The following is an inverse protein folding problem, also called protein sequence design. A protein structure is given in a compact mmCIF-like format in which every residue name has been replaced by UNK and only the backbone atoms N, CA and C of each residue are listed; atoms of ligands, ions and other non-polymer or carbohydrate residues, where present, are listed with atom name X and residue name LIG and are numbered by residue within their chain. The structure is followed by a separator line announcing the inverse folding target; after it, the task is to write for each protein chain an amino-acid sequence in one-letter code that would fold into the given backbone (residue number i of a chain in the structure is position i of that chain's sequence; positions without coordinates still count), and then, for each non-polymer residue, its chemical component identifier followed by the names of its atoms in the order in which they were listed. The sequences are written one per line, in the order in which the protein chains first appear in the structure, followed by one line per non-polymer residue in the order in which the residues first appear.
data_IF_038857509400
#
_entry.id   IF_038857509400
#
_cell.length_a   1.000
_cell.length_b   1.000
_cell.length_c   1.000
_cell.angle_alpha   90.00
_cell.angle_beta   90.00
_cell.angle_gamma   90.00
#
_symmetry.space_group_name_H-M   'P 1'
#
loop_
_entity.id
_entity.type
_entity.pdbx_description
1 polymer ?
#
# COMPACT_ATOMS: atom_id res chain seq x y z
N UNK A 1 -17.18 -1.18 14.44
CA UNK A 1 -17.65 -0.96 13.08
C UNK A 1 -16.38 -1.67 12.10
N UNK A 2 -16.06 -2.68 11.57
CA UNK A 2 -15.13 -2.82 10.40
C UNK A 2 -14.42 -1.70 9.48
N UNK A 3 -13.56 -1.44 9.80
CA UNK A 3 -13.05 -1.08 8.36
C UNK A 3 -12.87 -1.86 7.25
N UNK A 4 -13.01 -1.28 5.58
CA UNK A 4 -13.55 -2.23 4.44
C UNK A 4 -11.85 -2.78 4.29
N UNK A 5 -10.94 -3.04 5.42
CA UNK A 5 -9.67 -3.97 5.22
C UNK A 5 -10.37 -5.07 5.21
N UNK A 6 -11.18 -5.95 5.70
CA UNK A 6 -11.77 -6.98 5.62
C UNK A 6 -11.90 -7.90 3.92
N UNK A 7 -11.60 -7.01 3.22
CA UNK A 7 -11.29 -7.28 1.66
C UNK A 7 -9.51 -7.78 0.99
N UNK A 8 -8.79 -6.72 1.57
CA UNK A 8 -7.53 -7.27 1.16
C UNK A 8 -7.29 -8.24 1.89
N UNK A 9 -7.13 -8.62 3.31
CA UNK A 9 -7.41 -9.73 4.00
C UNK A 9 -8.62 -11.16 3.99
N UNK A 10 -8.63 -11.08 2.61
CA UNK A 10 -9.90 -12.16 2.28
C UNK A 10 -9.07 -13.44 1.61
N UNK A 11 -9.86 -14.35 1.64
CA UNK A 11 -9.45 -15.61 1.48
C UNK A 11 -8.24 -15.96 0.15
N UNK A 12 -9.26 -15.09 -1.08
CA UNK A 12 -8.58 -14.81 -2.29
C UNK A 12 -7.11 -14.09 -2.31
N UNK A 13 -7.47 -13.45 -1.43
CA UNK A 13 -6.03 -12.34 -1.45
C UNK A 13 -4.61 -13.18 -0.67
N UNK A 14 -5.50 -14.15 -0.08
CA UNK A 14 -4.17 -14.81 0.98
C UNK A 14 -4.04 -16.23 0.14
N UNK A 15 -4.78 -16.25 -0.79
CA UNK A 15 -4.35 -17.64 -2.13
C UNK A 15 -3.67 -17.36 -3.20
N UNK A 16 -3.96 -15.82 -4.05
CA UNK A 16 -2.69 -15.05 -4.17
C UNK A 16 -1.21 -14.74 -3.84
N UNK A 17 -1.06 -14.30 -2.53
CA UNK A 17 0.14 -14.26 -1.73
C UNK A 17 0.64 -15.56 -1.99
N UNK A 18 0.02 -16.85 -1.64
CA UNK A 18 0.33 -18.07 -1.26
C UNK A 18 1.09 -18.65 -2.58
N UNK A 19 0.31 -18.20 -4.06
CA UNK A 19 0.69 -18.55 -5.38
C UNK A 19 2.22 -17.84 -5.46
N UNK A 20 2.19 -16.84 -5.11
CA UNK A 20 3.45 -15.62 -5.24
C UNK A 20 4.66 -16.48 -4.37
N UNK A 21 4.51 -16.49 -3.16
CA UNK A 21 5.14 -17.71 -2.21
C UNK A 21 5.96 -18.90 -2.68
N UNK A 22 5.06 -19.49 -3.04
CA UNK A 22 5.44 -20.78 -3.62
C UNK A 22 6.42 -20.80 -5.30
N UNK A 23 5.44 -19.85 -6.14
CA UNK A 23 6.33 -19.28 -6.78
C UNK A 23 7.73 -18.75 -7.13
N UNK A 24 7.87 -18.27 -5.89
CA UNK A 24 9.26 -17.37 -5.39
C UNK A 24 10.08 -18.52 -4.71
N UNK A 25 9.52 -20.29 -4.59
CA UNK A 25 10.47 -20.37 -3.67
C UNK A 25 10.85 -20.16 -2.41
N UNK A 26 9.86 -19.89 -1.79
CA UNK A 26 9.70 -19.52 -0.36
C UNK A 26 8.56 -19.98 0.62
N UNK A 27 9.15 -20.09 1.80
CA UNK A 27 8.27 -20.54 2.96
C UNK A 27 7.56 -20.16 4.30
N UNK A 28 8.13 -18.75 3.96
CA UNK A 28 8.16 -17.80 4.91
C UNK A 28 7.23 -16.62 4.79
N UNK A 29 6.13 -16.49 5.51
CA UNK A 29 5.72 -14.99 5.21
C UNK A 29 5.64 -13.78 6.66
N UNK A 30 5.63 -12.85 6.06
CA UNK A 30 6.10 -12.03 7.51
C UNK A 30 5.11 -10.72 7.08
N UNK A 31 4.10 -10.50 7.99
CA UNK A 31 3.21 -9.26 7.52
C UNK A 31 3.36 -8.48 8.23
N UNK A 32 3.55 -6.97 8.12
CA UNK A 32 3.81 -5.76 8.73
C UNK A 32 2.68 -4.45 8.63
N UNK A 33 2.17 -4.85 10.18
CA UNK A 33 0.95 -4.14 9.91
C UNK A 33 -0.03 -4.96 10.37
N UNK A 34 0.36 -6.03 10.50
CA UNK A 34 -0.81 -7.53 10.31
C UNK A 34 -1.96 -7.14 11.39
N UNK A 35 -2.72 -6.04 11.74
CA UNK A 35 -3.61 -6.29 12.43
C UNK A 35 -4.44 -6.92 13.37
N UNK A 36 -5.17 -7.62 12.94
CA UNK A 36 -5.71 -8.65 13.55
C UNK A 36 -5.10 -10.45 13.32
N UNK A 37 -4.61 -10.02 12.61
CA UNK A 37 -3.78 -11.32 11.83
C UNK A 37 -4.83 -12.19 11.10
N UNK A 38 -5.59 -11.46 10.28
CA UNK A 38 -6.56 -11.90 9.37
C UNK A 38 -6.21 -12.66 8.14
N UNK A 39 -5.13 -11.67 7.55
CA UNK A 39 -4.39 -12.43 6.28
C UNK A 39 -3.44 -13.66 6.55
N UNK A 40 -2.77 -13.59 7.84
CA UNK A 40 -1.72 -14.88 8.04
C UNK A 40 -2.83 -15.83 8.68
N UNK A 41 -3.90 -15.69 9.30
CA UNK A 41 -5.34 -16.93 9.37
C UNK A 41 -6.03 -17.71 8.20
N UNK A 42 -5.98 -16.54 7.04
CA UNK A 42 -6.05 -17.24 5.91
C UNK A 42 -4.98 -18.00 5.51
N UNK A 43 -3.30 -17.62 5.42
CA UNK A 43 -2.67 -18.21 4.82
C UNK A 43 -2.07 -19.39 5.45
N UNK A 44 -2.58 -19.74 6.99
CA UNK A 44 -2.61 -20.74 8.12
C UNK A 44 -3.40 -22.04 7.75
N UNK A 45 -4.63 -21.56 7.17
CA UNK A 45 -5.69 -22.68 6.80
C UNK A 45 -5.46 -23.28 5.67
N UNK A 46 -4.62 -22.15 4.42
CA UNK A 46 -4.30 -22.56 2.98
C UNK A 46 -3.16 -23.79 3.12
N UNK A 47 -2.35 -23.63 4.13
CA UNK A 47 -1.14 -23.92 3.64
C UNK A 47 -0.20 -23.95 5.28
N UNK A 48 -0.78 -25.18 5.87
CA UNK A 48 -0.12 -24.74 7.33
C UNK A 48 1.27 -25.09 7.54
N UNK A 49 1.78 -25.64 6.91
CA UNK A 49 3.60 -25.69 6.65
C UNK A 49 4.12 -24.14 6.54
N UNK A 50 4.00 -23.26 6.38
CA UNK A 50 4.67 -21.89 5.94
C UNK A 50 4.56 -21.58 7.44
N UNK A 51 5.84 -20.85 7.39
CA UNK A 51 6.22 -20.15 9.04
C UNK A 51 5.61 -18.51 8.72
N UNK A 52 4.55 -18.39 9.42
CA UNK A 52 3.85 -16.81 9.44
C UNK A 52 4.22 -16.20 10.59
N UNK A 53 4.41 -15.32 10.43
CA UNK A 53 5.28 -14.23 11.32
C UNK A 53 4.19 -12.11 11.48
N UNK A 54 3.09 -12.27 12.29
CA UNK A 54 3.00 -11.13 12.39
C UNK A 54 4.21 -9.57 12.83
N UNK A 55 4.34 -8.85 12.33
CA UNK A 55 4.76 -7.50 12.86
C UNK A 55 3.64 -6.23 13.26
N UNK A 56 3.49 -6.72 14.39
CA UNK A 56 2.16 -5.22 15.01
C UNK A 56 2.28 -4.99 16.29
N UNK A 57 2.37 -3.53 16.99
CA UNK A 57 2.71 -3.36 17.77
C UNK A 57 1.23 -3.34 18.76
N UNK A 58 -0.13 -3.56 17.87
CA UNK A 58 -1.07 -4.33 19.20
C UNK A 58 -0.89 -5.70 19.51
N UNK A 59 -1.21 -6.02 20.99
CA UNK A 59 -1.49 -7.05 21.50
C UNK A 59 -1.50 -8.35 20.88
N UNK A 60 -0.89 -9.66 20.61
CA UNK A 60 -1.66 -10.97 19.50
C UNK A 60 -2.88 -10.85 20.05
N UNK A 61 -3.81 -11.11 19.40
CA UNK A 61 -4.81 -12.20 19.35
C UNK A 61 -5.30 -13.54 19.98
N UNK A 62 -5.88 -13.14 20.94
CA UNK A 62 -5.91 -14.73 22.08
C UNK A 62 -6.50 -15.68 20.83
N UNK A 63 -7.49 -15.83 19.85
CA UNK A 63 -7.56 -16.64 19.07
C UNK A 63 -6.77 -17.04 18.03
N UNK A 64 -5.83 -16.39 17.56
CA UNK A 64 -4.69 -16.76 16.44
C UNK A 64 -4.35 -17.82 16.59
N UNK A 65 -3.67 -18.63 15.55
CA UNK A 65 -3.32 -19.89 15.76
C UNK A 65 -2.29 -19.81 16.38
N UNK A 66 -1.61 -20.57 17.09
CA UNK A 66 -0.01 -21.12 17.93
C UNK A 66 0.77 -20.99 17.11
N UNK A 67 0.70 -21.35 15.73
CA UNK A 67 1.75 -21.75 14.96
C UNK A 67 2.12 -20.10 14.49
N UNK A 68 1.13 -19.35 14.64
CA UNK A 68 1.37 -17.51 13.80
C UNK A 68 2.71 -17.56 15.10
N UNK A 69 3.73 -17.15 14.66
CA UNK A 69 4.43 -16.13 15.16
C UNK A 69 3.95 -14.53 15.25
N UNK A 70 4.20 -13.99 16.33
CA UNK A 70 3.93 -12.65 16.69
C UNK A 70 4.88 -11.84 17.47
N UNK A 71 5.02 -10.73 16.81
CA UNK A 71 6.16 -9.65 17.39
C UNK A 71 5.88 -8.12 17.24
N UNK A 72 6.41 -7.16 17.87
CA UNK A 72 6.37 -5.72 17.64
C UNK A 72 7.28 -4.89 16.81
N UNK A 73 8.27 -5.57 16.53
CA UNK A 73 9.30 -5.53 15.46
C UNK A 73 9.95 -6.60 15.03
N UNK A 74 9.96 -5.54 13.30
CA UNK A 74 10.21 -6.80 12.31
C UNK A 74 11.70 -6.81 12.57
N UNK A 75 11.95 -8.39 12.00
CA UNK A 75 13.25 -9.12 12.05
C UNK A 75 14.70 -8.26 11.76
N UNK A 76 15.70 -8.28 12.28
CA UNK A 76 17.05 -7.82 11.42
C UNK A 76 17.28 -8.35 10.12
N UNK A 77 16.81 -9.60 9.86
CA UNK A 77 16.61 -10.37 8.99
C UNK A 77 15.77 -11.05 8.10
N UNK A 78 15.40 -11.57 6.93
CA UNK A 78 14.43 -12.11 6.62
C UNK A 78 14.47 -12.78 5.61
N UNK A 79 14.56 -14.02 5.35
CA UNK A 79 14.89 -14.76 3.91
C UNK A 79 12.82 -15.05 3.95
N UNK A 80 12.42 -14.76 2.87
CA UNK A 80 10.76 -15.11 2.56
C UNK A 80 10.25 -13.86 2.23
N UNK A 81 8.92 -14.13 2.34
CA UNK A 81 7.59 -12.20 1.49
C UNK A 81 7.68 -11.42 2.65
N UNK A 82 8.00 -10.57 2.10
CA UNK A 82 7.33 -9.68 3.32
C UNK A 82 6.40 -8.79 2.83
N UNK A 83 5.39 -8.82 3.49
CA UNK A 83 4.14 -7.90 2.89
C UNK A 83 3.71 -7.21 3.77
N UNK A 84 3.24 -5.82 3.44
CA UNK A 84 2.55 -4.54 4.26
C UNK A 84 1.73 -4.31 3.41
N UNK A 85 0.48 -4.46 3.90
CA UNK A 85 -0.74 -4.24 3.31
C UNK A 85 -1.74 -2.75 3.95
N UNK A 86 -1.87 -1.58 3.65
CA UNK A 86 -2.27 -0.45 4.09
C UNK A 86 -1.39 0.04 4.99
N UNK A 87 -0.25 -0.22 5.39
CA UNK A 87 0.89 0.46 6.42
C UNK A 87 1.91 1.52 6.17
N UNK A 88 1.59 2.17 5.23
CA UNK A 88 2.53 3.66 4.41
C UNK A 88 1.94 4.31 4.64
N UNK A 89 0.09 4.13 4.37
CA UNK A 89 -0.51 5.28 4.43
C UNK A 89 -0.67 6.19 6.16
N UNK A 90 -0.77 5.11 6.58
CA UNK A 90 -0.82 5.27 8.54
C UNK A 90 0.76 5.86 8.82
N UNK A 91 1.82 6.04 8.29
CA UNK A 91 3.40 6.15 8.15
C UNK A 91 2.95 8.03 8.24
N UNK A 92 3.35 8.62 9.65
CA UNK A 92 3.47 9.97 9.51
C UNK A 92 4.67 11.14 8.42
N UNK A 93 3.35 11.91 8.06
CA UNK A 93 4.17 12.64 6.84
C UNK A 93 4.20 14.38 7.35
N UNK A 94 4.84 15.11 6.66
CA UNK A 94 4.45 16.82 6.55
C UNK A 94 3.95 17.11 5.56
N UNK A 95 2.86 17.88 5.45
CA UNK A 95 2.27 18.47 4.67
C UNK A 95 2.63 19.60 4.36
N UNK A 96 2.75 20.35 3.20
CA UNK A 96 3.32 21.85 2.45
C UNK A 96 1.89 22.24 1.58
N UNK A 97 1.73 22.90 1.73
CA UNK A 97 0.88 24.29 0.82
C UNK A 97 1.48 25.51 0.43
N UNK A 98 1.02 25.67 -0.88
CA UNK A 98 1.44 26.78 -1.72
C UNK A 98 0.28 27.74 -1.18
N UNK A 99 1.01 29.12 -0.34
CA UNK A 99 0.37 30.61 0.34
C UNK A 99 -0.31 31.12 -0.84
N UNK A 100 -1.11 31.82 -0.48
CA UNK A 100 -1.56 32.79 -1.51
C UNK A 100 -0.51 33.77 -2.37
N UNK A 101 0.49 33.64 -1.52
CA UNK A 101 2.12 34.64 -2.36
C UNK A 101 2.55 33.66 -3.03
N UNK A 102 2.49 32.56 -3.65
CA UNK A 102 2.87 31.44 -4.45
C UNK A 102 4.29 30.87 -3.50
N UNK A 103 4.65 31.40 -2.40
CA UNK A 103 5.50 30.36 -1.18
C UNK A 103 4.84 29.08 -0.85
N UNK A 104 5.98 28.36 -1.15
CA UNK A 104 5.38 26.96 -0.47
C UNK A 104 5.93 26.64 1.02
N UNK A 105 5.08 26.31 1.87
CA UNK A 105 5.32 26.13 3.52
C UNK A 105 4.54 25.35 4.03
N UNK A 106 5.28 24.71 4.74
CA UNK A 106 4.78 23.71 6.20
C UNK A 106 3.59 23.66 6.79
N UNK A 107 2.77 23.08 6.88
CA UNK A 107 1.46 22.89 7.09
C UNK A 107 1.20 22.80 8.37
N UNK A 108 1.07 23.37 9.33
CA UNK A 108 0.99 23.17 10.74
C UNK A 108 -0.26 22.91 11.44
N UNK A 109 -0.39 22.17 12.37
CA UNK A 109 -1.91 21.92 12.86
C UNK A 109 -1.91 21.87 14.53
N UNK A 110 -2.87 22.48 15.10
CA UNK A 110 -3.54 22.34 16.27
C UNK A 110 -3.58 20.58 16.83
N UNK A 111 -3.07 20.11 17.43
CA UNK A 111 -3.34 18.65 18.26
C UNK A 111 -4.74 18.52 18.92
N UNK A 112 -4.73 19.35 19.82
CA UNK A 112 -6.17 19.76 20.19
C UNK A 112 -7.74 19.91 19.52
N UNK A 113 -7.78 20.72 18.05
CA UNK A 113 -8.40 21.08 16.85
C UNK A 113 -8.66 20.86 16.16
N UNK A 114 -7.38 20.34 15.14
CA UNK A 114 -7.36 19.94 14.06
C UNK A 114 -7.15 21.52 13.03
N UNK A 115 -7.31 22.44 13.55
CA UNK A 115 -6.75 24.05 13.10
C UNK A 115 -5.69 23.58 12.19
N UNK A 116 -5.64 24.02 10.64
CA UNK A 116 -4.51 24.17 10.33
C UNK A 116 -3.69 25.19 9.95
N UNK A 117 -2.85 25.96 9.95
CA UNK A 117 -1.97 27.09 10.17
C UNK A 117 -0.67 26.76 9.04
N UNK A 118 -0.50 28.00 8.30
CA UNK A 118 1.21 28.01 7.58
C UNK A 118 1.75 28.23 8.89
N UNK A 119 3.03 26.98 8.44
CA UNK A 119 4.38 27.33 9.20
C UNK A 119 5.47 28.30 8.43
N UNK A 120 6.30 27.29 8.55
CA UNK A 120 7.80 28.23 8.10
C UNK A 120 7.85 27.90 6.17
N UNK A 121 8.10 28.87 5.36
CA UNK A 121 8.56 27.98 4.15
C UNK A 121 9.26 27.32 3.82
N UNK A 122 8.88 26.82 3.03
CA UNK A 122 10.09 25.31 2.75
C UNK A 122 11.10 25.27 2.63
N UNK A 123 11.67 26.80 2.38
CA UNK A 123 12.73 27.00 2.01
C UNK A 123 13.54 27.75 2.97
N UNK A 124 12.56 27.73 4.29
CA UNK A 124 13.32 28.50 5.61
C UNK A 124 14.14 27.59 6.26
N UNK A 125 15.12 28.23 6.45
CA UNK A 125 16.80 27.60 7.04
C UNK A 125 16.51 26.77 8.66
N UNK A 126 15.37 26.78 8.97
CA UNK A 126 14.86 25.86 9.86
C UNK A 126 13.95 24.42 9.73
N UNK A 127 13.57 24.62 8.55
CA UNK A 127 12.82 23.52 7.71
C UNK A 127 13.67 22.40 7.35
N UNK A 128 13.62 21.16 7.77
CA UNK A 128 14.49 19.91 6.95
C UNK A 128 14.79 19.95 5.38
N UNK A 129 15.88 20.45 4.95
CA UNK A 129 16.73 20.48 3.55
C UNK A 129 15.59 19.29 2.79
N UNK A 130 15.80 18.40 3.45
CA UNK A 130 15.45 17.04 2.81
C UNK A 130 13.88 17.01 2.75
N UNK A 131 12.88 17.87 3.28
CA UNK A 131 11.55 18.05 2.40
C UNK A 131 11.34 18.54 1.49
N UNK A 132 12.29 19.73 1.01
CA UNK A 132 12.18 20.69 0.10
C UNK A 132 13.29 19.47 -1.32
N UNK A 133 14.07 18.71 -0.84
CA UNK A 133 14.21 18.03 -2.15
C UNK A 133 13.83 17.00 -2.46
N UNK A 134 12.89 16.46 -1.74
CA UNK A 134 11.75 15.35 -1.69
C UNK A 134 10.77 15.86 -2.72
N UNK A 135 10.10 17.22 -2.27
CA UNK A 135 9.18 17.47 -2.87
C UNK A 135 9.50 18.28 -4.46
N UNK A 136 10.39 18.69 -4.22
CA UNK A 136 10.91 19.30 -5.64
C UNK A 136 11.48 17.77 -6.36
N UNK A 137 12.33 17.16 -5.80
CA UNK A 137 12.19 15.58 -7.20
C UNK A 137 10.96 15.12 -6.67
N UNK A 138 10.43 14.93 -6.46
CA UNK A 138 8.78 13.53 -6.49
C UNK A 138 7.77 14.69 -6.57
N UNK A 139 7.40 15.66 -5.85
CA UNK A 139 6.03 16.48 -5.88
C UNK A 139 6.12 17.93 -5.86
N UNK A 140 6.86 18.53 -7.28
CA UNK A 140 6.60 19.87 -7.38
C UNK A 140 5.65 20.68 -7.30
N UNK A 141 5.79 21.91 -6.78
CA UNK A 141 4.60 22.70 -6.91
C UNK A 141 5.05 24.62 -7.32
N UNK A 142 6.01 24.60 -7.97
CA UNK A 142 6.63 25.76 -9.06
C UNK A 142 5.46 26.21 -9.48
N UNK A 143 4.02 25.10 -10.54
CA UNK A 143 3.36 25.91 -11.23
C UNK A 143 2.29 25.90 -10.19
N UNK A 144 1.88 25.17 -9.46
CA UNK A 144 0.58 25.06 -9.00
C UNK A 144 -0.13 26.34 -8.41
N UNK A 145 -0.64 26.74 -8.18
CA UNK A 145 -1.97 27.44 -7.97
C UNK A 145 -1.77 27.63 -5.81
N UNK A 146 -2.24 28.54 -5.53
CA UNK A 146 -2.42 29.39 -4.15
C UNK A 146 -3.60 27.60 -3.76
N UNK A 147 -3.17 27.35 -2.57
CA UNK A 147 -4.26 26.08 -1.85
C UNK A 147 -3.90 24.92 -2.49
N UNK A 148 -2.66 24.44 -3.50
CA UNK A 148 -2.09 23.41 -3.59
C UNK A 148 -1.42 22.85 -2.89
N UNK A 149 -1.41 21.51 -2.76
CA UNK A 149 -0.99 20.54 -1.57
C UNK A 149 0.21 19.38 -1.97
N UNK A 150 1.17 19.14 -0.68
CA UNK A 150 1.62 17.68 -1.13
C UNK A 150 2.01 17.12 0.27
N UNK A 151 1.65 16.01 0.53
CA UNK A 151 2.30 14.80 1.65
C UNK A 151 3.61 14.56 1.11
N UNK A 152 4.33 15.14 2.07
CA UNK A 152 6.27 14.56 1.63
C UNK A 152 6.35 13.29 2.34
N UNK A 153 7.20 12.65 1.30
CA UNK A 153 7.05 10.73 1.55
C UNK A 153 8.05 10.57 2.48
N UNK A 154 9.05 11.38 2.78
CA UNK A 154 10.85 11.51 3.23
C UNK A 154 10.53 10.20 4.39
N UNK A 155 9.72 10.13 5.07
CA UNK A 155 9.25 8.97 6.03
C UNK A 155 9.17 7.81 5.74
N UNK A 156 7.88 7.79 5.15
CA UNK A 156 7.85 6.09 4.15
C UNK A 156 8.54 6.10 3.36
N UNK A 157 9.37 6.69 2.69
CA UNK A 157 10.73 6.30 1.74
C UNK A 157 11.47 5.26 2.63
N UNK A 158 11.56 6.41 4.02
CA UNK A 158 12.67 5.45 4.68
C UNK A 158 12.61 4.22 5.26
N UNK A 159 11.14 4.53 5.62
CA UNK A 159 10.54 3.04 7.07
C UNK A 159 10.65 2.55 5.86
N UNK A 160 10.12 1.95 4.10
CA UNK A 160 9.98 1.12 3.37
C UNK A 160 11.50 0.71 3.04
N UNK A 161 12.55 1.33 2.86
CA UNK A 161 13.99 1.22 2.35
C UNK A 161 14.35 0.36 3.74
N UNK A 162 13.66 0.35 4.97
CA UNK A 162 14.31 0.23 6.41
C UNK A 162 13.96 -1.67 6.04
N UNK A 163 12.53 -1.95 5.62
CA UNK A 163 11.78 -3.35 5.55
C UNK A 163 12.96 -3.68 4.89
N UNK A 164 12.66 -3.00 3.11
CA UNK A 164 13.40 -3.88 2.27
C UNK A 164 14.65 -4.35 2.44
N UNK A 165 15.76 -3.57 2.89
CA UNK A 165 17.06 -3.86 3.30
C UNK A 165 17.23 -4.62 4.13
N UNK A 166 16.11 -5.17 5.20
CA UNK A 166 16.23 -6.57 6.10
C UNK A 166 15.45 -7.83 5.58
N UNK A 167 15.73 -7.87 3.77
CA UNK A 167 15.26 -9.46 3.09
C UNK A 167 16.31 -9.26 2.89
N UNK A 168 17.06 -10.48 3.12
CA UNK A 168 18.42 -11.03 2.65
C UNK A 168 18.37 -11.57 1.48
N UNK A 169 17.08 -12.92 1.21
CA UNK A 169 16.55 -13.68 0.52
C UNK A 169 14.73 -13.13 -0.07
N UNK A 170 14.08 -13.13 -0.68
CA UNK A 170 13.08 -12.61 -0.92
C UNK A 170 12.31 -11.90 -1.53
N UNK A 171 11.23 -11.68 -1.43
CA UNK A 171 10.41 -10.85 -1.46
C UNK A 171 9.46 -9.66 -0.89
N UNK A 172 9.60 -8.40 -0.69
CA UNK A 172 9.18 -7.00 -0.32
C UNK A 172 7.87 -6.80 -1.13
N UNK A 173 6.59 -6.51 -1.04
CA UNK A 173 5.45 -5.90 -0.82
C UNK A 173 4.84 -5.41 -0.03
N UNK A 174 4.98 -3.70 -0.58
CA UNK A 174 4.29 -2.95 0.03
C UNK A 174 2.52 -2.63 -0.99
N UNK A 175 1.62 -2.45 -0.34
CA UNK A 175 0.08 -2.64 -1.08
C UNK A 175 -0.70 -1.48 -0.56
N UNK A 176 -0.55 -0.52 -1.77
CA UNK A 176 -1.51 0.91 -0.75
C UNK A 176 -2.14 1.63 -1.49
N UNK A 177 -2.49 2.51 -1.15
CA UNK A 177 -3.37 3.24 -2.03
C UNK A 177 -2.32 4.77 -2.64
N UNK A 178 -2.26 4.89 -3.84
CA UNK A 178 -1.14 5.93 -3.90
C UNK A 178 -1.72 6.30 -5.63
N UNK A 179 -0.33 7.31 -5.87
CA UNK A 179 -0.37 8.23 -6.67
C UNK A 179 0.95 8.11 -7.58
N UNK A 180 1.00 8.37 -8.50
CA UNK A 180 2.23 8.30 -9.43
C UNK A 180 2.37 10.09 -9.55
N UNK A 181 3.58 10.69 -10.21
CA UNK A 181 3.44 12.47 -10.59
C UNK A 181 2.37 12.53 -11.56
N UNK A 182 2.22 11.92 -12.44
CA UNK A 182 0.79 12.22 -13.37
C UNK A 182 -0.57 12.42 -12.80
N UNK A 183 -0.90 11.97 -11.60
CA UNK A 183 -2.32 11.81 -11.07
C UNK A 183 -2.05 11.91 -9.97
N UNK A 184 -1.05 12.84 -8.89
CA UNK A 184 -1.02 13.62 -8.10
C UNK A 184 -2.78 14.19 -7.39
N UNK A 185 -3.28 14.39 -6.29
CA UNK A 185 -3.87 14.82 -6.13
C UNK A 185 -3.99 16.70 -6.08
N UNK A 186 -4.41 17.62 -5.96
CA UNK A 186 -4.00 18.73 -6.52
C UNK A 186 -3.88 19.48 -4.75
N UNK A 187 -5.21 19.09 -3.92
CA UNK A 187 -5.40 19.36 -2.67
C UNK A 187 -5.16 18.17 -1.65
N UNK A 188 -4.22 17.47 -2.39
CA UNK A 188 -3.56 16.60 -1.48
C UNK A 188 -4.47 15.46 -1.07
N UNK A 189 -3.91 14.34 -0.42
CA UNK A 189 -5.08 12.87 -0.08
C UNK A 189 -5.18 12.99 1.05
N UNK A 190 -4.86 13.95 2.41
CA UNK A 190 -5.09 13.36 3.76
C UNK A 190 -6.33 13.38 4.18
N UNK A 191 -6.98 12.21 4.75
CA UNK A 191 -8.38 11.76 5.00
C UNK A 191 -8.51 11.44 6.53
N UNK A 192 -9.20 11.52 6.97
CA UNK A 192 -9.68 11.09 8.48
C UNK A 192 -11.31 10.58 8.95
N UNK A 193 -11.23 9.17 9.30
CA UNK A 193 -12.33 8.25 9.33
C UNK A 193 -12.43 7.94 10.96
N UNK A 194 -14.01 8.23 11.18
CA UNK A 194 -14.46 7.91 12.41
C UNK A 194 -15.64 6.92 12.21
N UNK A 195 -15.56 5.42 12.76
CA UNK A 195 -16.25 4.80 13.04
C UNK A 195 -16.96 4.62 11.15
N UNK A 196 -16.20 4.13 10.46
CA UNK A 196 -16.16 4.09 9.53
C UNK A 196 -16.67 5.23 8.16
N UNK A 197 -16.71 6.78 9.01
CA UNK A 197 -17.24 7.52 8.45
C UNK A 197 -16.58 8.86 8.11
N UNK A 198 -15.97 9.68 7.07
CA UNK A 198 -15.57 10.28 6.63
C UNK A 198 -15.74 11.82 8.01
N UNK A 199 -14.55 12.31 8.56
CA UNK A 199 -14.47 13.06 9.23
C UNK A 199 -13.50 14.40 9.29
N UNK A 200 -13.19 15.84 9.49
CA UNK A 200 -11.99 16.50 9.34
C UNK A 200 -10.79 15.99 10.04
N UNK A 201 -9.57 15.80 9.39
CA UNK A 201 -8.47 15.48 10.22
C UNK A 201 -8.22 16.08 11.87
N UNK A 202 -8.16 14.76 12.35
CA UNK A 202 -7.25 15.38 14.02
C UNK A 202 -6.50 14.46 14.55
N UNK A 203 -5.38 15.11 15.01
CA UNK A 203 -4.20 13.52 15.05
C UNK A 203 -3.75 13.16 16.70
N UNK A 204 -5.10 13.03 17.40
CA UNK A 204 -5.41 13.29 18.53
C UNK A 204 -5.65 11.55 18.95
N UNK A 205 -5.50 10.52 18.23
CA UNK A 205 -6.05 8.93 18.42
C UNK A 205 -7.13 8.72 18.48
N UNK A 206 -8.26 9.66 18.51
CA UNK A 206 -9.44 9.22 18.41
C UNK A 206 -9.84 8.98 16.85
N UNK A 207 -9.57 9.43 15.76
CA UNK A 207 -9.99 8.91 14.74
C UNK A 207 -8.73 7.91 13.72
N UNK A 208 -8.51 7.41 12.66
CA UNK A 208 -7.43 7.69 11.96
C UNK A 208 -7.52 8.37 10.91
N UNK A 209 -6.06 8.33 10.66
CA UNK A 209 -5.34 9.48 9.50
C UNK A 209 -4.52 9.22 8.73
N UNK A 210 -5.04 9.15 7.32
CA UNK A 210 -4.27 8.42 6.35
C UNK A 210 -3.82 9.55 5.14
N UNK A 211 -2.79 9.24 4.27
CA UNK A 211 -2.70 9.97 3.13
C UNK A 211 -1.88 8.94 2.34
N UNK A 212 -2.47 9.17 1.11
CA UNK A 212 -1.91 8.30 -0.37
C UNK A 212 -0.77 8.43 -0.13
N UNK A 213 -0.21 7.53 -0.70
CA UNK A 213 1.56 7.13 -0.72
C UNK A 213 2.13 7.88 -2.53
N UNK A 214 3.20 8.52 -2.58
CA UNK A 214 3.64 8.66 -3.54
C UNK A 214 4.53 7.46 -4.04
N UNK A 215 3.88 6.72 -4.83
CA UNK A 215 4.58 5.09 -4.95
C UNK A 215 5.64 5.46 -5.88
N UNK A 216 5.96 6.31 -6.53
CA UNK A 216 6.95 6.43 -7.52
C UNK A 216 8.14 6.86 -6.88
N UNK A 217 8.02 7.48 -5.51
CA UNK A 217 9.33 7.99 -4.78
C UNK A 217 9.78 6.86 -4.11
N UNK A 218 8.83 6.12 -3.39
CA UNK A 218 8.72 4.79 -2.26
C UNK A 218 9.58 3.80 -3.32
N UNK A 219 9.01 3.83 -4.50
CA UNK A 219 9.83 2.46 -5.41
C UNK A 219 10.87 2.79 -5.74
N UNK A 220 11.47 4.20 -6.21
CA UNK A 220 12.33 4.89 -6.39
C UNK A 220 14.00 4.56 -5.12
N UNK A 221 12.95 4.60 -4.35
CA UNK A 221 14.18 4.18 -2.66
C UNK A 221 14.81 2.83 -2.54
N UNK A 222 14.28 2.19 -3.37
CA UNK A 222 14.21 0.57 -3.25
C UNK A 222 14.81 -0.20 -4.22
N UNK A 223 14.52 1.08 -5.22
CA UNK A 223 15.05 0.15 -6.58
C UNK A 223 13.46 -0.74 -7.14
N UNK A 224 12.95 -0.49 -6.98
CA UNK A 224 11.25 -1.55 -6.52
C UNK A 224 10.63 -1.05 -8.26
N UNK A 225 9.53 -1.89 -8.43
CA UNK A 225 8.67 -1.37 -9.80
C UNK A 225 7.35 -1.47 -9.10
N UNK A 226 6.37 -0.72 -9.62
CA UNK A 226 4.78 -0.05 -9.18
C UNK A 226 4.25 -1.10 -10.28
N UNK A 227 3.49 -2.11 -10.00
CA UNK A 227 2.19 -2.45 -10.58
C UNK A 227 0.75 -2.40 -9.98
N UNK A 228 -0.47 -1.99 -10.60
CA UNK A 228 -1.31 -2.18 -9.71
C UNK A 228 -1.71 -3.78 -9.14
N UNK A 229 -2.49 -3.31 -7.92
CA UNK A 229 -3.33 -4.39 -7.61
C UNK A 229 -4.04 -5.77 -8.48
N UNK A 230 -4.81 -4.76 -9.47
CA UNK A 230 -5.54 -5.71 -10.66
C UNK A 230 -4.58 -6.70 -11.43
N UNK A 231 -3.06 -5.75 -11.88
CA UNK A 231 -2.28 -6.58 -12.40
C UNK A 231 -1.80 -7.39 -11.79
N UNK A 232 -1.12 -7.10 -10.69
CA UNK A 232 -0.60 -8.18 -9.70
C UNK A 232 -1.84 -9.84 -9.72
N UNK A 233 -2.81 -9.51 -9.28
CA UNK A 233 -3.59 -9.76 -8.95
C UNK A 233 -4.06 -11.04 -10.42
N UNK A 234 -4.40 -10.35 -11.20
CA UNK A 234 -4.42 -11.24 -12.36
C UNK A 234 -2.90 -11.92 -13.06
N UNK A 235 -2.12 -11.35 -12.37
CA UNK A 235 -0.85 -11.96 -12.56
C UNK A 235 -0.88 -13.70 -12.26
N UNK A 236 -0.93 -13.26 -10.58
CA UNK A 236 -1.34 -14.53 -9.46
C UNK A 236 -2.85 -15.19 -9.76
N UNK A 237 -3.13 -15.13 -10.98
CA UNK A 237 -4.23 -15.96 -11.55
C UNK A 237 -5.89 -15.94 -10.96
N UNK A 238 -5.92 -14.53 -10.41
CA UNK A 238 -6.94 -14.52 -9.55
C UNK A 238 -8.05 -13.68 -10.93
N UNK A 239 -9.24 -14.38 -11.20
CA UNK A 239 -10.34 -13.85 -11.88
C UNK A 239 -12.17 -14.07 -11.84
N UNK A 240 -12.20 -13.13 -11.92
CA UNK A 240 -13.89 -12.83 -11.63
C UNK A 240 -14.52 -13.57 -12.55
N UNK A 241 -13.89 -14.09 -13.30
CA UNK A 241 -14.81 -15.21 -14.37
C UNK A 241 -15.90 -16.17 -13.87
N UNK A 242 -17.30 -15.86 -14.16
CA UNK A 242 -18.00 -16.60 -13.26
C UNK A 242 -18.23 -18.35 -13.30
N UNK A 243 -18.66 -18.69 -12.89
CA UNK A 243 -18.98 -19.99 -13.21
C UNK A 243 -19.39 -20.51 -14.17
N UNK A 244 -19.52 -21.52 -14.97
CA UNK A 244 -20.62 -22.01 -15.96
C UNK A 244 -21.64 -22.40 -15.42
N UNK A 245 -23.31 -21.92 -15.73
CA UNK A 245 -24.15 -21.75 -15.11
C UNK A 245 -25.05 -23.53 -15.02
N UNK A 246 -24.72 -24.56 -15.91
CA UNK A 246 -24.42 -25.83 -15.92
C UNK A 246 -24.08 -26.28 -14.55
N UNK A 247 -23.26 -26.01 -14.02
CA UNK A 247 -22.64 -26.10 -12.72
C UNK A 247 -24.06 -26.05 -11.34
N UNK A 248 -24.64 -24.76 -11.88
CA UNK A 248 -25.98 -24.86 -10.76
C UNK A 248 -26.86 -25.75 -10.63
N UNK A 249 -27.06 -26.53 -11.88
CA UNK A 249 -27.72 -27.75 -12.08
C UNK A 249 -27.24 -29.36 -11.40
N UNK A 250 -26.10 -29.35 -11.42
CA UNK A 250 -25.23 -30.46 -11.22
C UNK A 250 -24.48 -30.17 -9.95
N UNK A 251 -24.09 -29.10 -9.29
CA UNK A 251 -23.46 -28.94 -7.93
C UNK A 251 -23.84 -27.38 -7.64
N UNK A 252 -25.05 -27.06 -6.98
CA UNK A 252 -25.92 -26.02 -6.80
C UNK A 252 -25.19 -24.99 -5.98
N UNK A 253 -24.75 -25.87 -4.58
CA UNK A 253 -23.50 -25.80 -3.35
C UNK A 253 -22.04 -25.23 -3.62
N UNK A 254 -21.18 -25.83 -4.82
CA UNK A 254 -20.22 -25.61 -5.46
C UNK A 254 -20.68 -24.41 -6.81
N UNK A 255 -21.75 -24.00 -7.31
CA UNK A 255 -21.80 -23.11 -8.33
C UNK A 255 -21.99 -21.65 -7.33
N UNK A 256 -22.37 -22.11 -5.88
CA UNK A 256 -22.85 -20.65 -5.05
C UNK A 256 -21.32 -20.33 -4.50
N UNK A 257 -20.74 -21.53 -4.21
CA UNK A 257 -19.15 -20.85 -3.95
C UNK A 257 -18.05 -20.39 -4.89
N UNK A 258 -18.02 -20.98 -5.95
CA UNK A 258 -17.27 -20.48 -7.02
C UNK A 258 -17.77 -18.81 -7.55
N UNK A 259 -19.09 -18.88 -7.49
CA UNK A 259 -19.99 -17.34 -7.42
C UNK A 259 -19.78 -16.33 -7.03
N UNK A 260 -19.55 -16.06 -5.55
CA UNK A 260 -18.78 -15.65 -4.06
C UNK A 260 -17.37 -15.51 -4.46
N UNK A 261 -16.52 -16.45 -4.74
CA UNK A 261 -15.29 -16.35 -5.09
C UNK A 261 -14.87 -14.98 -6.40
N UNK A 262 -15.53 -15.62 -7.49
CA UNK A 262 -15.33 -14.68 -8.64
C UNK A 262 -16.02 -13.33 -8.74
N UNK A 263 -17.17 -13.50 -7.30
CA UNK A 263 -17.68 -11.62 -6.96
C UNK A 263 -16.40 -11.12 -5.99
N UNK A 264 -16.14 -11.79 -5.13
CA UNK A 264 -14.64 -11.33 -4.41
C UNK A 264 -13.50 -10.99 -5.39
N UNK A 265 -13.38 -11.58 -6.31
CA UNK A 265 -12.34 -11.35 -7.58
C UNK A 265 -12.40 -10.18 -7.95
N UNK A 266 -13.84 -10.09 -8.50
CA UNK A 266 -14.22 -9.03 -9.37
C UNK A 266 -14.16 -7.79 -8.44
N UNK A 267 -14.32 -7.63 -7.15
CA UNK A 267 -14.44 -6.65 -6.25
C UNK A 267 -12.39 -6.53 -5.80
N UNK A 268 -11.70 -6.89 -5.53
CA UNK A 268 -10.06 -6.77 -5.64
C UNK A 268 -9.76 -6.08 -6.92
N UNK A 269 -10.31 -6.68 -7.90
CA UNK A 269 -9.54 -6.22 -9.44
C UNK A 269 -10.27 -4.52 -9.53
N UNK A 270 -11.36 -4.90 -9.25
CA UNK A 270 -12.53 -3.85 -9.85
C UNK A 270 -11.30 -2.00 -9.89
N UNK A 271 -11.41 -1.57 -11.18
CA UNK A 271 -11.13 -0.17 -11.50
C UNK A 271 -11.72 0.75 -10.79
N UNK A 272 -11.37 2.04 -10.14
CA UNK A 272 -11.35 2.93 -9.32
C UNK A 272 -12.13 2.51 -8.34
N UNK A 273 -11.43 1.21 -7.51
CA UNK A 273 -11.71 0.69 -6.39
C UNK A 273 -10.25 -0.14 -5.84
N UNK A 274 -10.85 -1.36 -5.57
CA UNK A 274 -9.39 -1.79 -4.67
C UNK A 274 -8.06 -2.37 -6.03
N UNK A 275 -8.49 -2.63 -7.21
CA UNK A 275 -8.02 -2.82 -7.95
C UNK A 275 -6.70 -1.79 -8.65
N UNK A 276 -7.27 -0.42 -7.84
CA UNK A 276 -6.56 0.60 -8.06
C UNK A 276 -5.47 1.04 -6.70
N UNK A 277 -4.94 -0.04 -6.30
CA UNK A 277 -4.31 -0.01 -5.59
C UNK A 277 -2.99 -0.35 -5.90
N UNK A 278 -1.90 0.41 -5.47
CA UNK A 278 -0.62 0.43 -6.12
C UNK A 278 0.24 -0.80 -4.93
N UNK A 279 0.97 -1.61 -5.94
CA UNK A 279 2.00 -2.41 -5.32
C UNK A 279 3.76 -1.82 -5.56
N UNK A 280 3.79 -2.16 -4.52
CA UNK A 280 5.43 -1.62 -4.70
C UNK A 280 6.25 -2.97 -4.88
N UNK A 281 6.90 -3.64 -5.35
CA UNK A 281 7.62 -4.98 -5.31
C UNK A 281 9.36 -4.92 -5.60
N UNK A 282 9.62 -5.15 -4.70
CA UNK A 282 11.09 -5.34 -4.42
C UNK A 282 11.56 -6.44 -4.51
N UNK A 283 12.33 -7.17 -5.15
CA UNK A 283 12.97 -8.76 -5.02
C UNK A 283 14.42 -8.55 -4.10
N UNK A 284 15.10 -9.50 -3.71
CA UNK A 284 16.91 -9.29 -3.03
C UNK A 284 17.31 -11.00 -3.10
N UNK A 285 18.56 -11.02 -2.62
CA UNK A 285 18.91 -12.35 -2.68
C UNK A 285 18.83 -13.42 -4.35
N UNK A 286 18.65 -12.78 -5.16
CA UNK A 286 18.53 -13.15 -6.30
C UNK A 286 17.31 -14.04 -7.09
N UNK A 287 15.91 -13.21 -6.18
CA UNK A 287 14.57 -13.89 -5.69
C UNK A 287 14.23 -12.69 -6.97
N UNK A 288 14.20 -12.24 -7.58
CA UNK A 288 13.35 -11.91 -9.21
C UNK A 288 11.62 -11.82 -8.85
N UNK A 289 10.95 -10.71 -8.62
CA UNK A 289 9.64 -10.28 -9.03
C UNK A 289 9.07 -11.54 -10.21
N UNK A 290 8.01 -11.83 -9.84
CA UNK A 290 6.72 -12.64 -11.09
C UNK A 290 6.04 -11.18 -12.06
N UNK A 291 6.52 -10.52 -11.95
CA UNK A 291 5.49 -8.97 -12.04
C UNK A 291 6.35 -8.97 -13.63
N UNK A 292 5.89 -8.41 -14.54
CA UNK A 292 6.45 -7.52 -15.81
C UNK A 292 6.72 -5.91 -15.57
N UNK A 293 8.03 -5.63 -15.49
CA UNK A 293 8.00 -4.10 -15.21
C UNK A 293 7.22 -3.09 -16.39
N UNK A 294 6.36 -2.59 -16.01
CA UNK A 294 5.99 -1.72 -17.30
C UNK A 294 7.18 -0.74 -17.52
N UNK A 295 7.82 -0.48 -18.68
CA UNK A 295 8.68 -0.12 -19.07
C UNK A 295 7.99 1.68 -19.05
N UNK A 296 8.82 2.50 -18.75
CA UNK A 296 8.02 3.77 -18.80
C UNK A 296 8.12 4.65 -19.78
N UNK A 297 7.48 4.06 -20.51
CA UNK A 297 7.44 4.48 -22.24
C UNK A 297 7.80 6.12 -22.56
N UNK A 298 9.43 5.60 -22.91
CA UNK A 298 9.61 7.10 -23.54
C UNK A 298 8.91 7.36 -24.92
N UNK A 299 8.01 8.18 -25.23
CA UNK A 299 7.24 8.50 -26.15
C UNK A 299 8.00 8.90 -27.67
N UNK A 300 8.10 7.85 -28.44
CA UNK A 300 8.32 8.38 -29.68
C UNK A 300 7.21 9.26 -30.59
N UNK A 301 7.65 10.05 -30.71
CA UNK A 301 6.69 11.08 -31.18
C UNK A 301 7.20 10.63 -33.07
N UNK A 302 6.06 9.97 -33.49
CA UNK A 302 5.58 9.55 -34.87
C UNK A 302 5.50 10.71 -35.41
N UNK A 303 6.37 11.72 -36.01
CA UNK A 303 5.75 12.82 -36.90
C UNK A 303 4.67 12.07 -37.77
N UNK A 304 3.61 13.09 -37.98
CA UNK A 304 2.96 13.17 -39.61
C UNK A 304 4.10 13.60 -40.33
N UNK A 305 3.66 12.96 -41.95
CA UNK A 305 4.15 13.43 -43.25
C UNK A 305 2.78 12.51 -44.07
N UNK A 306 2.74 13.18 -45.00
CA UNK A 306 1.72 12.79 -46.29
C UNK A 306 0.82 11.73 -45.71
#
# INVERSE_FOLDING_TARGET
DHFRTSVHASGLFALALLRLVRGAGLDTVVDVGAGRGELLRHLHQLEPDLQLLGVEVAARPADLPAAIAWTSALPESVDGLVIANEWLDNIPCHVVEVAPGGRVHVVHVDPATGEESLGQPLDHVTVPESLRQWCARWWPLDEAGPGSRAEIGTTRDAAWADVVRRVDRGLAVAVDYGHTRGDRPPFGSLRSYRDGAETAPLPDGSRDVTAHIAVDAIAAAVGGSVITQREALHALEVSGKRPNLDLAAADPAGYVRRLAEATEATELTALGGLGGFCWVVSGAGGVDPPFRSASPGIGSSGSACE
#
